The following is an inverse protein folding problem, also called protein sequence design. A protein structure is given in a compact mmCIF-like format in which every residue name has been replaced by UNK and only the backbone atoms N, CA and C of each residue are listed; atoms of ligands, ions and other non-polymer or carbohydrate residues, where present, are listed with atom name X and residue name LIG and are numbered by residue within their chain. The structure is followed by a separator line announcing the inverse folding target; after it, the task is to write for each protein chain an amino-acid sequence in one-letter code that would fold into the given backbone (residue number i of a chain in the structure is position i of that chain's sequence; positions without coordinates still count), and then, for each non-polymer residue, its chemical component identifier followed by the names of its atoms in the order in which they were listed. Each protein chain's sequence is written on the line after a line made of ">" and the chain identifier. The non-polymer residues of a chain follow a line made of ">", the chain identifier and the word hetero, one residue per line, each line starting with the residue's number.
data_IF_862249717612
#
_entry.id   IF_862249717612
#
_cell.length_a   1.000
_cell.length_b   1.000
_cell.length_c   1.000
_cell.angle_alpha   90.00
_cell.angle_beta   90.00
_cell.angle_gamma   90.00
#
_symmetry.space_group_name_H-M   'P 1'
#
loop_
_entity.id
_entity.type
_entity.pdbx_description
1 polymer ?
#
# COMPACT_ATOMS: atom_id res chain seq x y z
N UNK A 1 -13.36 7.21 -10.47
CA UNK A 1 -12.72 5.93 -10.98
C UNK A 1 -14.15 4.89 -10.25
N UNK A 2 -14.43 3.94 -11.35
CA UNK A 2 -15.79 3.28 -11.17
C UNK A 2 -15.17 1.56 -11.28
N UNK A 3 -15.61 0.71 -10.46
CA UNK A 3 -15.10 -0.90 -10.29
C UNK A 3 -14.33 -1.23 -10.55
N UNK A 4 -12.85 -0.63 -9.94
CA UNK A 4 -11.54 -0.95 -10.26
C UNK A 4 -11.39 -2.13 -9.04
N UNK A 5 -10.53 -2.73 -9.89
CA UNK A 5 -10.10 -3.92 -9.06
C UNK A 5 -8.93 -3.74 -7.99
N UNK A 6 -8.31 -2.64 -8.00
CA UNK A 6 -7.42 -2.10 -6.83
C UNK A 6 -6.60 -0.57 -7.05
N UNK A 7 -7.81 0.00 -6.44
CA UNK A 7 -7.70 1.44 -6.48
C UNK A 7 -6.13 1.76 -6.42
N UNK A 8 -5.20 1.47 -5.20
CA UNK A 8 -4.19 1.81 -4.72
C UNK A 8 -3.46 0.59 -4.57
N UNK A 9 -2.32 0.67 -5.35
CA UNK A 9 -1.35 -0.99 -5.22
C UNK A 9 0.14 -0.42 -5.57
N UNK A 10 1.10 -0.77 -4.23
CA UNK A 10 1.87 -1.18 -4.57
C UNK A 10 2.36 -2.84 -4.82
N UNK A 11 3.47 -3.08 -5.66
CA UNK A 11 3.63 -4.46 -5.62
C UNK A 11 5.06 -4.86 -6.01
N UNK A 12 5.68 -4.78 -4.90
CA UNK A 12 7.52 -5.17 -5.01
C UNK A 12 7.57 -6.56 -5.29
N UNK A 13 6.70 -7.49 -5.48
CA UNK A 13 6.25 -8.84 -5.80
C UNK A 13 5.70 -9.20 -7.34
N UNK A 14 5.57 -8.23 -8.30
CA UNK A 14 5.40 -8.56 -9.25
C UNK A 14 6.70 -9.20 -10.10
N UNK A 15 6.01 -9.99 -10.83
CA UNK A 15 6.95 -11.25 -11.59
C UNK A 15 6.33 -11.31 -12.75
N UNK A 16 6.97 -11.45 -14.07
CA UNK A 16 6.40 -11.81 -15.53
C UNK A 16 6.14 -13.41 -15.42
N UNK A 17 6.80 -14.10 -14.53
CA UNK A 17 6.48 -15.92 -14.98
C UNK A 17 6.36 -16.08 -13.51
N UNK A 18 5.49 -17.38 -13.15
CA UNK A 18 5.10 -17.89 -12.12
C UNK A 18 6.39 -19.28 -11.93
N UNK A 19 6.97 -19.43 -11.24
CA UNK A 19 6.98 -18.80 -9.69
C UNK A 19 7.92 -17.84 -10.03
N UNK A 20 7.52 -16.56 -8.81
CA UNK A 20 8.12 -15.47 -8.59
C UNK A 20 9.15 -15.73 -7.39
N UNK A 21 10.44 -15.32 -7.86
CA UNK A 21 11.59 -16.09 -6.38
C UNK A 21 11.35 -14.44 -5.90
N UNK A 22 11.37 -14.77 -4.50
CA UNK A 22 11.65 -13.64 -3.28
C UNK A 22 12.96 -12.73 -3.44
N UNK A 23 12.76 -11.82 -4.63
CA UNK A 23 14.22 -11.46 -4.66
C UNK A 23 14.21 -10.04 -3.95
N UNK A 24 15.33 -10.26 -2.94
CA UNK A 24 15.29 -9.14 -1.44
C UNK A 24 16.02 -7.73 -2.40
N UNK A 25 16.35 -7.83 -4.01
CA UNK A 25 16.98 -6.43 -4.52
C UNK A 25 15.41 -5.70 -5.13
N UNK A 26 15.01 -5.38 -4.15
CA UNK A 26 13.51 -4.07 -4.44
C UNK A 26 13.92 -2.68 -4.08
N UNK A 27 12.95 -1.48 -5.42
CA UNK A 27 13.37 -0.91 -5.60
C UNK A 27 13.43 -0.20 -4.26
N UNK A 28 13.76 1.27 -4.28
CA UNK A 28 13.65 1.80 -2.76
C UNK A 28 12.38 2.88 -2.94
N UNK A 29 11.25 2.48 -2.41
CA UNK A 29 9.93 3.19 -2.47
C UNK A 29 9.81 3.87 -1.63
N UNK A 30 9.87 5.56 -1.39
CA UNK A 30 9.90 6.18 -0.62
C UNK A 30 9.08 7.51 -1.16
N UNK A 31 8.10 8.15 -0.18
CA UNK A 31 7.85 9.67 -0.61
C UNK A 31 6.68 9.60 -1.20
N UNK A 32 5.76 8.89 -1.20
CA UNK A 32 4.74 8.66 -2.10
C UNK A 32 3.19 9.36 -1.65
N UNK A 33 2.27 10.10 -2.39
CA UNK A 33 1.52 10.98 -1.92
C UNK A 33 0.04 10.14 -2.67
N UNK A 34 -0.59 9.49 -1.90
CA UNK A 34 -2.02 9.21 -2.63
C UNK A 34 -3.20 10.49 -1.84
N UNK A 35 -3.58 11.38 -3.32
CA UNK A 35 -4.48 12.41 -3.00
C UNK A 35 -5.96 12.07 -3.68
N UNK A 36 -6.74 12.56 -2.86
CA UNK A 36 -8.14 13.08 -3.70
C UNK A 36 -8.56 11.92 -4.18
N UNK A 37 -8.36 10.43 -3.97
CA UNK A 37 -9.08 9.20 -4.67
C UNK A 37 -10.54 8.82 -4.52
N UNK A 38 -11.41 9.02 -5.01
CA UNK A 38 -12.88 8.61 -4.74
C UNK A 38 -13.37 8.04 -6.26
N UNK A 39 -13.82 6.68 -5.22
CA UNK A 39 -14.48 5.68 -6.77
C UNK A 39 -15.27 4.59 -5.76
N UNK A 40 -15.45 3.92 -6.48
CA UNK A 40 -15.54 2.28 -5.81
C UNK A 40 -15.20 1.25 -6.52
N UNK A 41 -14.43 0.13 -5.87
CA UNK A 41 -14.07 -1.24 -6.46
C UNK A 41 -14.79 -2.34 -6.38
N UNK A 42 -14.02 -3.70 -6.65
CA UNK A 42 -14.79 -4.63 -7.22
C UNK A 42 -14.57 -5.59 -5.77
N UNK A 43 -15.07 -6.58 -5.06
CA UNK A 43 -15.08 -7.52 -4.42
C UNK A 43 -13.97 -8.74 -4.76
N UNK A 44 -13.36 -8.35 -5.45
CA UNK A 44 -12.55 -9.93 -5.33
C UNK A 44 -11.26 -9.24 -5.00
N UNK A 45 -10.69 -8.12 -4.84
CA UNK A 45 -9.22 -7.88 -4.00
C UNK A 45 -9.27 -6.31 -3.24
N UNK A 46 -8.37 -6.88 -2.18
CA UNK A 46 -8.49 -5.29 -1.34
C UNK A 46 -8.06 -4.24 -1.93
N UNK A 47 -9.01 -2.87 -1.62
CA UNK A 47 -8.91 -1.73 -2.74
C UNK A 47 -7.81 -0.79 -2.73
N UNK A 48 -6.80 -1.35 -1.66
CA UNK A 48 -5.59 -0.96 -0.84
C UNK A 48 -4.85 -1.60 -0.96
N UNK A 49 -3.86 -2.16 -1.66
CA UNK A 49 -2.95 -3.15 -1.18
C UNK A 49 -1.26 -2.77 -1.42
N UNK A 50 -0.81 -2.36 -0.33
CA UNK A 50 0.94 -2.22 -0.01
C UNK A 50 1.43 -3.44 0.01
N UNK A 51 2.12 -3.87 -0.69
CA UNK A 51 2.72 -5.57 -0.77
C UNK A 51 4.57 -4.54 -0.80
N UNK A 52 5.01 -4.49 0.07
CA UNK A 52 6.16 -4.00 -0.08
C UNK A 52 7.73 -5.15 0.44
N UNK A 53 8.47 -4.80 -0.06
CA UNK A 53 9.76 -6.06 0.21
C UNK A 53 10.43 -5.94 1.43
N UNK A 54 10.15 -7.26 1.83
CA UNK A 54 10.89 -7.60 3.78
C UNK A 54 12.69 -7.31 3.59
N UNK A 55 12.92 -6.75 2.49
CA UNK A 55 14.35 -6.45 2.48
C UNK A 55 14.34 -4.50 2.91
N UNK A 56 13.20 -4.36 1.98
CA UNK A 56 13.44 -3.20 1.80
C UNK A 56 11.96 -2.43 1.83
N UNK A 57 11.83 -1.54 3.23
CA UNK A 57 10.20 -0.86 3.52
C UNK A 57 10.05 -0.31 2.18
N UNK A 58 9.24 0.35 2.16
CA UNK A 58 8.70 1.27 1.85
C UNK A 58 8.48 2.78 2.81
N UNK A 59 8.74 3.53 2.44
CA UNK A 59 8.51 4.87 3.81
C UNK A 59 7.86 6.10 3.38
N UNK A 60 7.53 6.61 3.95
CA UNK A 60 6.44 8.05 3.93
C UNK A 60 5.61 8.24 2.95
N UNK A 61 5.10 7.24 3.39
CA UNK A 61 3.59 6.80 2.79
C UNK A 61 2.63 7.96 3.16
N UNK A 62 2.03 8.78 2.18
CA UNK A 62 1.27 9.58 2.81
C UNK A 62 0.06 9.45 2.42
N UNK A 63 -1.31 9.43 2.95
CA UNK A 63 -2.98 9.16 2.43
C UNK A 63 -3.67 10.34 2.86
N UNK A 64 -4.04 10.95 1.47
CA UNK A 64 -5.30 11.98 2.22
C UNK A 64 -6.42 11.73 1.53
N UNK A 65 -7.52 12.36 2.10
CA UNK A 65 -9.15 12.45 1.19
C UNK A 65 -9.28 11.01 0.55
N UNK A 66 -8.95 9.65 1.37
CA UNK A 66 -8.88 8.63 0.03
C UNK A 66 -10.38 8.17 0.95
N UNK A 67 -11.96 7.65 -0.35
CA UNK A 67 -13.15 7.44 0.08
C UNK A 67 -12.76 6.01 -1.53
N UNK A 68 -12.83 5.15 -1.25
CA UNK A 68 -13.06 3.95 -1.91
C UNK A 68 -14.33 3.09 -1.49
N UNK A 69 -15.58 3.25 -2.14
CA UNK A 69 -16.53 2.37 -1.75
C UNK A 69 -16.77 0.66 -2.15
N UNK A 70 -17.35 -0.03 -1.71
CA UNK A 70 -17.58 -1.48 -2.45
C UNK A 70 -18.35 -1.40 -3.20
N UNK A 71 -18.56 -2.24 -4.38
CA UNK A 71 -19.67 -1.99 -5.10
C UNK A 71 -20.78 -2.63 -5.18
N UNK A 72 -20.61 -3.96 -3.86
CA UNK A 72 -21.23 -4.42 -3.16
C UNK A 72 -20.95 -4.16 -2.00
N UNK A 73 -22.17 -5.04 -0.95
CA UNK A 73 -21.94 -4.99 0.92
C UNK A 73 -20.59 -4.97 1.34
N UNK A 74 -20.03 -6.30 0.39
CA UNK A 74 -19.14 -6.89 0.73
C UNK A 74 -17.77 -5.96 0.88
N UNK A 75 -16.98 -5.38 1.91
CA UNK A 75 -16.09 -4.45 2.19
C UNK A 75 -15.09 -5.34 2.45
N UNK A 76 -13.90 -5.35 1.47
CA UNK A 76 -12.31 -5.94 1.48
C UNK A 76 -11.83 -5.12 2.11
N UNK A 77 -11.01 -5.57 3.89
CA UNK A 77 -9.80 -4.49 4.24
C UNK A 77 -8.84 -4.31 3.30
N UNK A 78 -8.07 -3.18 3.84
CA UNK A 78 -7.08 -2.84 3.27
C UNK A 78 -5.84 -3.89 3.36
N UNK A 79 -4.67 -4.27 2.79
CA UNK A 79 -3.65 -5.19 3.01
C UNK A 79 -2.33 -3.82 2.58
N UNK A 80 -1.83 -4.05 3.73
CA UNK A 80 0.16 -3.47 4.00
C UNK A 80 0.94 -4.56 4.55
N UNK A 81 2.11 -4.66 3.44
CA UNK A 81 3.02 -5.51 4.56
C UNK A 81 4.22 -4.14 3.98
N UNK A 82 5.36 -4.63 4.95
CA UNK A 82 6.53 -3.70 5.28
C UNK A 82 6.28 -2.27 4.79
N UNK A 83 5.11 -1.95 4.99
CA UNK A 83 4.79 -0.23 4.60
C UNK A 83 4.75 0.42 5.67
N UNK A 84 5.30 2.08 5.59
CA UNK A 84 5.54 2.76 6.75
C UNK A 84 4.74 4.27 6.22
N UNK A 85 4.34 4.90 6.90
CA UNK A 85 3.71 6.44 6.25
C UNK A 85 2.60 6.89 7.47
N UNK A 86 1.87 7.78 6.81
CA UNK A 86 0.76 8.47 7.63
C UNK A 86 -0.19 8.82 6.83
N UNK A 87 -2.04 8.26 8.16
CA UNK A 87 -3.09 9.10 7.31
C UNK A 87 -2.93 10.60 7.60
N UNK A 88 -3.25 11.27 6.95
CA UNK A 88 -3.37 12.76 6.71
C UNK A 88 -5.11 13.30 7.19
N UNK A 89 -5.89 11.78 6.23
CA UNK A 89 -6.77 12.43 6.65
C UNK A 89 -7.88 10.80 7.19
N UNK A 90 -8.78 10.93 7.65
CA UNK A 90 -9.84 9.83 7.66
C UNK A 90 -9.54 9.20 6.24
N UNK A 91 -9.95 7.35 6.32
CA UNK A 91 -10.32 7.15 4.49
C UNK A 91 -11.21 6.08 4.95
N UNK A 92 -12.10 5.57 3.87
CA UNK A 92 -13.04 4.84 3.96
C UNK A 92 -12.88 3.81 2.31
N UNK A 93 -12.19 2.49 2.79
CA UNK A 93 -12.40 1.87 3.97
C UNK A 93 -10.87 2.32 4.87
N UNK A 94 -11.47 2.26 6.56
CA UNK A 94 -10.12 2.60 7.13
C UNK A 94 -9.19 1.45 7.30
N UNK A 95 -8.05 2.23 6.69
CA UNK A 95 -6.48 1.64 6.71
C UNK A 95 -5.83 1.36 8.18
N UNK A 96 -6.08 0.03 8.61
CA UNK A 96 -5.36 0.11 9.97
C UNK A 96 -3.85 -0.47 9.90
N UNK A 97 -3.83 -0.90 8.71
CA UNK A 97 -2.36 -2.05 8.62
C UNK A 97 -1.37 -1.55 8.11
N UNK A 98 -1.24 -0.08 7.82
CA UNK A 98 -0.04 1.00 7.64
C UNK A 98 0.77 0.89 8.90
N UNK A 99 2.03 0.82 8.67
CA UNK A 99 2.78 1.13 9.84
C UNK A 99 3.19 2.50 10.29
N UNK A 100 3.34 3.01 11.04
CA UNK A 100 3.26 4.97 11.40
C UNK A 100 5.03 4.86 11.34
N UNK A 101 5.31 5.86 11.06
CA UNK A 101 6.61 6.11 11.43
C UNK A 101 7.82 6.26 10.16
N UNK A 102 9.11 5.72 10.63
CA UNK A 102 9.85 4.71 10.01
C UNK A 102 10.32 3.41 10.66
N UNK A 103 10.86 2.38 9.59
CA UNK A 103 11.01 1.19 10.41
C UNK A 103 12.51 1.22 11.17
N UNK A 104 12.13 0.77 12.23
CA UNK A 104 13.77 1.18 13.45
C UNK A 104 15.56 0.57 13.00
N UNK A 105 15.31 -0.10 11.49
CA UNK A 105 16.63 0.05 11.34
C UNK A 105 15.90 -0.97 9.67
N UNK A 106 16.81 -0.35 8.82
CA UNK A 106 16.88 0.22 7.73
C UNK A 106 18.48 -0.97 6.96
N UNK A 107 18.60 -2.06 6.71
CA UNK A 107 19.60 -2.38 6.21
C UNK A 107 20.79 -1.16 5.21
N UNK A 108 21.47 -0.74 5.78
CA UNK A 108 21.99 0.52 4.66
C UNK A 108 21.96 2.06 5.33
N UNK A 109 21.01 2.62 6.21
CA UNK A 109 20.73 3.69 6.72
C UNK A 109 21.31 3.81 7.69
N UNK A 110 23.02 4.34 7.79
CA UNK A 110 23.81 5.20 8.98
C UNK A 110 23.10 6.24 9.04
N UNK A 111 22.24 6.62 10.17
CA UNK A 111 21.78 8.16 10.64
C UNK A 111 22.91 8.47 10.61
N UNK A 112 22.94 9.79 10.46
CA UNK A 112 23.50 10.93 11.01
C UNK A 112 23.80 11.44 12.21
#
# INVERSE_FOLDING_TARGET
>A
MDTVRNPIIIDQYYCLSKPCANLSSAVNISNVLYSNINGTYDDRRPPIHLGCSEAVPCTNIALSNVKLLPRREDALDAFCWNAYGEMRTASVPPISCLLEGMPRSIPGYKGG
#
